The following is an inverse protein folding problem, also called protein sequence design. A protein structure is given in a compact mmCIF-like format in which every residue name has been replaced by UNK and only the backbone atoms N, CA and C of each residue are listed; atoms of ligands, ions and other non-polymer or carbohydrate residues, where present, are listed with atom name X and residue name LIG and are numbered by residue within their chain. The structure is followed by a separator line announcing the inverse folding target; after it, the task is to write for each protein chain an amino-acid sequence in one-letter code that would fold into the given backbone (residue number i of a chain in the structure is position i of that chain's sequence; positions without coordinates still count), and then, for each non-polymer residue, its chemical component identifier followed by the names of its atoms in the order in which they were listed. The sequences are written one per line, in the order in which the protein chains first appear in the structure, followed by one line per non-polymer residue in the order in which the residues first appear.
data_IF_180153548400
#
_entry.id   IF_180153548400
#
_cell.length_a   1.000
_cell.length_b   1.000
_cell.length_c   1.000
_cell.angle_alpha   90.00
_cell.angle_beta   90.00
_cell.angle_gamma   90.00
#
_symmetry.space_group_name_H-M   'P 1'
#
loop_
_entity.id
_entity.type
_entity.pdbx_description
1 polymer ?
#
# COMPACT_ATOMS: atom_id res chain seq x y z
N UNK A 1 6.11 -15.59 18.55
CA UNK A 1 7.10 -14.68 19.08
C UNK A 1 8.37 -14.86 18.58
N UNK A 2 8.84 -16.20 17.92
CA UNK A 2 9.85 -16.62 17.41
C UNK A 2 10.19 -16.26 16.11
N UNK A 3 9.44 -15.51 15.51
CA UNK A 3 10.39 -14.57 14.03
C UNK A 3 10.20 -13.62 14.66
N UNK A 4 10.21 -12.49 16.22
CA UNK A 4 10.44 -11.29 15.96
C UNK A 4 11.95 -10.94 16.15
N UNK A 5 12.65 -9.85 15.57
CA UNK A 5 13.78 -9.08 15.24
C UNK A 5 13.52 -8.26 15.76
N UNK A 6 14.68 -7.42 16.70
CA UNK A 6 15.57 -6.21 16.77
C UNK A 6 15.43 -5.31 15.43
N UNK A 7 15.09 -4.11 16.08
CA UNK A 7 14.40 -3.08 15.22
C UNK A 7 13.34 -3.23 14.29
N UNK A 8 12.43 -4.34 14.55
CA UNK A 8 10.93 -4.13 13.76
C UNK A 8 10.49 -3.62 14.83
N UNK A 9 9.31 -2.99 13.83
CA UNK A 9 8.45 -1.66 14.19
C UNK A 9 6.93 -2.78 14.57
N UNK A 10 6.81 -2.52 16.12
CA UNK A 10 5.59 -3.55 16.36
C UNK A 10 4.49 -2.81 17.60
N UNK A 11 3.34 -3.39 16.99
CA UNK A 11 2.69 -3.19 18.14
C UNK A 11 2.06 -4.40 18.90
N UNK A 12 2.01 -4.67 20.12
CA UNK A 12 2.25 -5.28 21.46
C UNK A 12 1.41 -5.48 21.91
N UNK A 13 -0.05 -6.16 21.95
CA UNK A 13 -0.97 -6.24 23.18
C UNK A 13 -0.18 -7.07 24.31
N UNK A 14 -0.09 -6.84 25.52
CA UNK A 14 -0.37 -7.11 26.83
C UNK A 14 -1.07 -7.30 27.81
N UNK A 15 -1.20 -8.34 28.58
CA UNK A 15 -2.58 -8.32 30.03
C UNK A 15 -1.50 -7.25 31.18
N UNK A 16 -2.58 -6.69 31.38
CA UNK A 16 -2.04 -5.87 32.62
C UNK A 16 -2.43 -7.24 34.12
N UNK A 17 -1.95 -6.16 35.48
CA UNK A 17 -2.33 -7.04 36.67
C UNK A 17 -3.80 -6.84 37.11
N UNK A 18 -3.79 -7.91 37.85
CA UNK A 18 -5.14 -7.95 38.36
C UNK A 18 -5.34 -6.73 39.61
N UNK A 19 -6.53 -5.79 39.02
CA UNK A 19 -6.75 -4.43 40.03
C UNK A 19 -6.83 -3.45 39.18
N UNK A 20 -5.97 -3.27 37.59
CA UNK A 20 -5.62 -2.24 37.31
C UNK A 20 -6.88 -2.05 36.18
N UNK A 21 -7.15 -0.54 35.80
CA UNK A 21 -8.15 -0.16 35.33
C UNK A 21 -8.99 -0.72 34.06
N UNK A 22 -7.54 -1.78 33.45
CA UNK A 22 -8.49 -2.59 32.10
C UNK A 22 -7.38 -3.82 32.81
N UNK A 23 -7.85 -4.86 31.32
CA UNK A 23 -7.20 -5.91 31.55
C UNK A 23 -6.04 -6.18 30.61
N UNK A 24 -6.00 -5.47 30.06
CA UNK A 24 -4.59 -5.65 28.66
C UNK A 24 -4.19 -3.74 28.77
N UNK A 25 -3.13 -3.71 27.84
CA UNK A 25 -3.16 -2.68 27.35
C UNK A 25 -2.12 -2.88 26.03
N UNK A 26 -1.84 -1.91 25.06
CA UNK A 26 -0.89 -1.84 23.68
C UNK A 26 0.06 -1.00 23.91
N UNK A 27 1.44 -1.61 23.57
CA UNK A 27 2.61 -0.61 23.48
C UNK A 27 3.21 -0.71 21.65
N UNK A 28 3.63 0.35 21.56
CA UNK A 28 3.66 0.69 19.90
C UNK A 28 4.96 1.08 19.78
N UNK A 29 5.88 0.49 19.41
CA UNK A 29 7.83 0.90 19.58
C UNK A 29 8.37 -0.14 18.57
N UNK A 30 9.66 0.22 18.57
CA UNK A 30 10.61 -0.48 18.04
C UNK A 30 11.18 -1.96 19.19
N UNK A 31 11.71 -2.80 18.83
CA UNK A 31 11.78 -4.06 19.57
C UNK A 31 12.90 -4.26 19.64
N UNK A 32 13.90 -3.73 20.79
CA UNK A 32 15.49 -3.97 21.09
C UNK A 32 15.95 -4.93 21.38
N UNK A 33 15.17 -5.99 22.18
CA UNK A 33 15.38 -7.01 22.40
C UNK A 33 14.27 -8.37 22.74
N UNK A 34 14.41 -9.21 22.28
CA UNK A 34 13.84 -10.28 22.55
C UNK A 34 14.70 -11.66 23.22
N UNK A 35 14.23 -12.04 24.02
CA UNK A 35 14.53 -12.92 24.91
C UNK A 35 13.54 -14.31 25.08
N UNK A 36 14.23 -15.32 25.64
CA UNK A 36 13.35 -16.12 26.62
C UNK A 36 12.32 -15.74 27.75
N UNK A 37 12.66 -14.41 28.44
CA UNK A 37 12.00 -13.96 29.04
C UNK A 37 11.15 -12.95 29.00
N UNK A 38 10.81 -12.70 27.23
CA UNK A 38 10.08 -11.64 26.87
C UNK A 38 10.66 -11.11 26.05
N UNK A 39 10.25 -9.63 26.18
CA UNK A 39 10.40 -8.82 24.41
C UNK A 39 10.72 -6.89 25.60
N UNK A 40 11.69 -6.46 25.09
CA UNK A 40 11.60 -4.97 25.48
C UNK A 40 11.19 -4.05 23.93
N UNK A 41 11.13 -3.57 24.55
CA UNK A 41 10.34 -2.09 22.85
C UNK A 41 10.90 -1.05 23.51
N UNK A 42 11.16 -0.13 22.66
CA UNK A 42 11.48 1.26 22.71
C UNK A 42 10.15 2.30 22.21
N UNK A 43 9.27 2.70 23.44
CA UNK A 43 7.90 3.44 22.61
C UNK A 43 8.08 4.67 23.30
N UNK A 44 7.37 5.81 22.51
CA UNK A 44 7.24 6.91 22.86
C UNK A 44 7.15 8.10 24.28
N UNK A 45 6.85 6.80 25.04
CA UNK A 45 6.77 7.34 26.44
C UNK A 45 7.82 6.05 26.82
N UNK A 46 9.43 5.85 26.48
CA UNK A 46 10.49 4.89 27.18
C UNK A 46 10.14 3.78 26.76
N UNK A 47 11.42 3.35 27.13
CA UNK A 47 11.63 1.72 27.31
C UNK A 47 10.67 0.99 27.59
N UNK A 48 9.84 0.04 27.63
CA UNK A 48 8.73 -1.19 28.27
C UNK A 48 9.38 -2.55 27.74
N UNK A 49 9.60 -2.96 29.14
CA UNK A 49 9.68 -4.73 28.84
C UNK A 49 8.21 -4.98 28.94
N UNK A 50 7.99 -6.45 28.51
CA UNK A 50 6.98 -6.93 28.30
C UNK A 50 7.10 -8.71 28.58
N UNK A 51 6.79 -9.36 29.71
CA UNK A 51 6.92 -10.74 30.26
C UNK A 51 6.42 -11.20 28.96
N UNK A 52 6.95 -12.82 28.92
CA UNK A 52 6.46 -13.70 27.57
C UNK A 52 4.88 -13.81 27.65
N UNK A 53 4.66 -14.32 28.88
CA UNK A 53 3.18 -14.70 29.03
C UNK A 53 2.52 -14.16 28.97
N UNK A 54 2.66 -12.47 29.50
CA UNK A 54 1.95 -11.51 29.57
C UNK A 54 1.20 -11.14 27.77
N UNK A 55 2.03 -11.70 26.68
CA UNK A 55 2.13 -11.24 25.77
C UNK A 55 0.95 -11.64 25.28
N UNK A 56 0.06 -11.04 24.51
CA UNK A 56 -1.51 -11.81 23.95
C UNK A 56 -1.32 -11.18 22.80
N UNK A 57 -0.59 -10.50 21.74
CA UNK A 57 -0.91 -10.29 19.97
C UNK A 57 0.65 -9.89 19.55
N UNK A 58 1.29 -10.01 19.15
CA UNK A 58 1.98 -8.93 18.37
C UNK A 58 2.02 -8.81 17.07
N UNK A 59 2.02 -7.80 16.32
CA UNK A 59 1.83 -7.54 14.89
C UNK A 59 3.43 -5.80 14.78
N UNK A 60 3.66 -6.28 13.64
CA UNK A 60 4.78 -5.80 12.85
C UNK A 60 3.75 -4.32 11.91
N UNK A 61 3.78 -3.34 12.10
CA UNK A 61 3.89 -2.59 11.64
C UNK A 61 4.69 -1.38 11.31
N UNK A 62 4.56 -0.47 10.08
CA UNK A 62 5.20 -0.15 9.27
C UNK A 62 5.75 1.13 9.73
N UNK A 63 6.84 1.74 9.30
CA UNK A 63 7.96 2.82 10.04
C UNK A 63 6.80 3.93 10.27
N UNK A 64 7.19 4.28 11.47
CA UNK A 64 6.88 5.64 11.54
C UNK A 64 6.66 6.84 10.91
N UNK A 65 5.41 7.32 10.40
CA UNK A 65 5.09 8.72 9.85
C UNK A 65 5.85 9.54 9.78
N UNK A 66 6.85 9.97 8.76
CA UNK A 66 8.30 10.91 8.09
C UNK A 66 7.93 12.19 8.24
N UNK A 67 6.24 12.46 7.92
CA UNK A 67 5.71 13.73 7.91
C UNK A 67 4.53 14.16 9.24
N UNK A 68 4.55 14.68 9.77
CA UNK A 68 3.84 15.21 11.08
C UNK A 68 2.58 16.26 10.59
N UNK A 69 1.67 15.58 11.00
CA UNK A 69 0.22 16.41 10.44
C UNK A 69 -0.88 15.56 10.48
N UNK A 70 -2.19 16.31 9.98
CA UNK A 70 -3.08 15.39 9.90
C UNK A 70 -3.21 14.67 8.78
N UNK A 71 -3.69 13.39 8.75
CA UNK A 71 -3.36 12.11 7.49
C UNK A 71 -4.02 12.80 6.21
N UNK A 72 -5.38 13.74 6.31
CA UNK A 72 -5.95 13.85 5.32
C UNK A 72 -4.72 15.35 4.89
N UNK A 73 -3.77 16.22 5.20
CA UNK A 73 -3.07 17.33 4.97
C UNK A 73 -1.65 16.59 4.36
N UNK A 74 -1.21 15.51 4.40
CA UNK A 74 0.00 14.78 4.14
C UNK A 74 -0.36 13.76 3.16
N UNK A 75 -1.42 13.11 3.25
CA UNK A 75 -2.01 12.30 2.03
C UNK A 75 -2.99 12.62 1.36
N UNK A 76 -2.34 13.51 -0.10
CA UNK A 76 -3.52 13.57 -1.03
C UNK A 76 -4.27 12.88 -1.72
N UNK A 77 -5.40 13.46 -2.05
CA UNK A 77 -6.67 12.20 -3.13
C UNK A 77 -6.01 11.57 -3.94
N UNK A 78 -4.62 11.95 -4.68
CA UNK A 78 -4.10 11.19 -5.65
C UNK A 78 -3.25 10.28 -4.67
N UNK A 79 -2.56 10.40 -3.39
CA UNK A 79 -1.53 9.22 -2.82
C UNK A 79 -2.98 8.23 -2.06
N UNK A 80 -4.13 8.30 -1.85
CA UNK A 80 -5.28 7.51 -1.91
C UNK A 80 -5.67 6.52 -2.48
N UNK A 81 -5.77 7.06 -3.77
CA UNK A 81 -5.82 6.56 -5.45
C UNK A 81 -4.46 5.77 -5.75
N UNK A 82 -3.53 6.24 -5.55
CA UNK A 82 -2.16 5.13 -5.71
C UNK A 82 -2.18 4.26 -4.90
N UNK A 83 -2.45 4.35 -3.50
CA UNK A 83 -2.51 3.56 -2.32
C UNK A 83 -3.44 2.30 -2.98
N UNK A 84 -4.66 2.68 -2.98
CA UNK A 84 -5.95 2.01 -3.22
C UNK A 84 -5.84 0.85 -4.29
N UNK A 85 -5.39 1.85 -5.91
CA UNK A 85 -4.30 0.99 -7.05
C UNK A 85 -3.93 -0.33 -6.59
N UNK A 86 -2.75 -0.19 -5.74
CA UNK A 86 -1.62 -0.71 -5.08
C UNK A 86 -2.00 -1.96 -4.55
N UNK A 87 -3.22 -1.68 -3.98
CA UNK A 87 -3.71 -2.79 -2.73
C UNK A 87 -4.65 -4.13 -3.49
N UNK A 88 -5.07 -4.14 -4.19
CA UNK A 88 -6.58 -4.55 -4.80
C UNK A 88 -5.97 -4.39 -6.47
N UNK A 89 -4.92 -5.20 -7.16
CA UNK A 89 -4.83 -5.62 -8.20
C UNK A 89 -5.35 -7.02 -8.41
N UNK A 90 -6.18 -6.90 -10.02
CA UNK A 90 -6.71 -8.03 -10.24
C UNK A 90 -5.16 -8.87 -11.44
N UNK A 91 -5.47 -9.86 -11.43
CA UNK A 91 -4.06 -10.71 -12.38
C UNK A 91 -3.48 -9.96 -13.77
N UNK A 92 -4.09 -9.41 -14.50
CA UNK A 92 -3.83 -8.69 -15.46
C UNK A 92 -3.71 -7.24 -15.78
N UNK A 93 -2.71 -6.39 -15.40
CA UNK A 93 -2.86 -4.77 -15.50
C UNK A 93 -1.53 -4.97 -16.28
N UNK A 94 -1.82 -3.22 -16.83
CA UNK A 94 -0.61 -2.78 -16.87
C UNK A 94 -1.13 -1.05 -17.04
N UNK A 95 0.39 -0.46 -17.07
CA UNK A 95 0.65 0.63 -16.70
C UNK A 95 1.20 1.54 -17.59
N UNK A 96 0.28 2.38 -18.84
CA UNK A 96 -0.15 3.17 -19.34
C UNK A 96 0.55 4.55 -19.42
N UNK A 97 1.99 4.81 -19.80
CA UNK A 97 3.00 5.99 -19.89
C UNK A 97 3.87 5.65 -20.71
N UNK A 98 4.42 7.13 -21.07
CA UNK A 98 4.62 7.45 -22.20
C UNK A 98 6.26 6.82 -22.07
N UNK A 99 6.80 6.95 -21.12
CA UNK A 99 8.21 6.32 -20.57
C UNK A 99 8.11 4.43 -20.63
N UNK A 100 6.86 4.35 -20.39
CA UNK A 100 6.66 2.41 -20.32
C UNK A 100 6.82 2.11 -21.77
N UNK A 101 5.89 2.81 -22.60
CA UNK A 101 5.82 2.77 -23.90
C UNK A 101 7.24 3.06 -24.92
N UNK A 102 8.31 3.31 -24.00
CA UNK A 102 9.43 3.51 -24.95
C UNK A 102 10.45 2.41 -24.32
N UNK A 103 10.51 1.81 -23.21
CA UNK A 103 11.18 0.95 -21.92
C UNK A 103 10.78 -0.48 -23.05
N UNK A 104 9.22 -0.41 -23.62
CA UNK A 104 8.78 -1.93 -24.38
C UNK A 104 9.30 -2.10 -25.68
N UNK A 105 9.82 -0.84 -25.99
CA UNK A 105 10.48 -0.73 -27.98
C UNK A 105 11.88 -1.61 -27.28
N UNK A 106 12.43 -1.74 -26.35
CA UNK A 106 14.48 -1.84 -26.09
C UNK A 106 14.14 -3.58 -25.14
N UNK A 107 15.42 -4.45 -26.28
CA UNK A 107 15.33 -5.58 -25.53
C UNK A 107 15.87 -5.40 -24.03
N UNK A 108 16.76 -4.54 -23.11
CA UNK A 108 16.54 -4.21 -21.78
C UNK A 108 14.87 -4.41 -21.17
N UNK A 109 14.39 -4.63 -21.64
CA UNK A 109 12.79 -4.32 -20.70
C UNK A 109 12.60 -5.41 -19.45
N UNK A 110 13.05 -6.07 -19.81
CA UNK A 110 13.11 -7.57 -18.62
C UNK A 110 13.61 -7.20 -17.13
N UNK A 111 14.18 -6.17 -17.31
CA UNK A 111 15.23 -5.29 -16.17
C UNK A 111 14.64 -4.46 -15.22
N UNK A 112 13.78 -3.97 -15.88
CA UNK A 112 13.41 -2.58 -15.66
C UNK A 112 12.05 -2.53 -14.79
N UNK A 113 12.33 -2.22 -13.48
CA UNK A 113 10.89 -2.23 -12.66
C UNK A 113 10.23 -1.35 -13.50
N UNK A 114 9.29 -2.25 -14.07
CA UNK A 114 7.92 -0.88 -14.52
C UNK A 114 7.82 0.37 -13.55
N UNK A 115 7.47 1.43 -14.27
CA UNK A 115 7.05 2.51 -13.31
C UNK A 115 5.48 2.68 -13.04
N UNK A 116 5.32 2.29 -12.32
CA UNK A 116 4.00 2.51 -11.30
C UNK A 116 3.57 4.02 -11.73
N UNK A 117 3.31 4.63 -12.95
CA UNK A 117 3.10 5.86 -12.73
C UNK A 117 2.07 5.60 -14.05
N UNK A 118 1.29 6.90 -13.75
CA UNK A 118 0.27 7.33 -15.56
C UNK A 118 -0.89 6.26 -15.24
N UNK A 119 -1.34 5.77 -16.13
CA UNK A 119 -2.92 5.14 -16.17
C UNK A 119 -2.86 3.95 -16.05
N UNK A 120 -3.90 3.53 -15.07
CA UNK A 120 -3.65 1.60 -14.67
C UNK A 120 -4.76 0.99 -15.60
N UNK A 121 -4.33 0.67 -16.67
CA UNK A 121 -5.52 -0.48 -17.02
C UNK A 121 -5.33 -1.88 -16.30
N UNK A 122 -6.80 -2.12 -16.20
CA UNK A 122 -6.79 -3.76 -15.39
C UNK A 122 -7.68 -4.63 -15.74
N UNK A 123 -7.40 -6.01 -15.74
CA UNK A 123 -8.97 -7.07 -16.13
C UNK A 123 -8.38 -8.19 -15.56
N UNK A 124 -9.96 -8.65 -15.50
CA UNK A 124 -10.66 -9.65 -14.75
C UNK A 124 -11.55 -10.50 -15.22
N UNK A 125 -11.49 -11.48 -15.15
CA UNK A 125 -12.71 -12.72 -15.39
C UNK A 125 -13.60 -12.95 -14.71
N UNK A 126 -13.00 -12.63 -13.19
CA UNK A 126 -14.07 -12.93 -12.06
C UNK A 126 -14.97 -11.86 -11.39
N UNK A 127 -14.43 -10.50 -11.93
CA UNK A 127 -14.97 -9.09 -11.59
C UNK A 127 -15.55 -8.59 -12.57
N UNK A 128 -16.46 -7.04 -12.25
CA UNK A 128 -16.82 -6.65 -12.75
C UNK A 128 -16.83 -4.84 -12.74
N UNK A 129 -16.58 -4.16 -13.78
CA UNK A 129 -16.57 -2.69 -13.29
C UNK A 129 -15.34 -2.14 -12.84
N UNK A 130 -15.27 -1.45 -11.92
CA UNK A 130 -14.16 -1.32 -11.20
C UNK A 130 -12.67 -2.22 -11.48
N UNK A 131 -12.74 -3.59 -11.48
CA UNK A 131 -11.45 -4.25 -11.96
C UNK A 131 -11.17 -4.70 -13.87
N UNK A 132 -12.44 -4.06 -14.31
CA UNK A 132 -12.25 -4.00 -15.43
C UNK A 132 -12.11 -2.69 -15.81
N UNK A 133 -11.22 -1.67 -15.71
CA UNK A 133 -11.50 -0.27 -16.01
C UNK A 133 -10.16 0.15 -16.00
N UNK A 134 -9.55 1.42 -17.25
CA UNK A 134 -8.88 2.04 -16.81
C UNK A 134 -8.87 3.05 -15.49
N UNK A 135 -7.97 3.26 -14.63
CA UNK A 135 -7.63 3.97 -13.97
C UNK A 135 -6.51 4.98 -13.91
N UNK A 136 -6.83 6.71 -14.21
CA UNK A 136 -5.96 7.75 -14.76
C UNK A 136 -5.57 8.04 -12.88
N UNK A 137 -4.49 7.37 -12.30
CA UNK A 137 -3.45 7.80 -11.18
C UNK A 137 -2.88 9.22 -11.39
N UNK A 138 -1.92 9.24 -12.46
CA UNK A 138 -1.30 10.57 -12.89
C UNK A 138 -1.43 10.41 -14.28
N UNK A 139 -1.08 11.78 -14.93
CA UNK A 139 -0.67 11.96 -16.36
C UNK A 139 0.04 11.07 -16.47
N UNK A 140 -0.27 9.98 -17.83
CA UNK A 140 0.45 8.86 -18.73
C UNK A 140 1.50 10.37 -19.71
N UNK A 141 1.49 10.84 -19.57
CA UNK A 141 2.90 11.68 -20.52
C UNK A 141 2.23 11.29 -22.00
N UNK A 142 1.14 10.55 -22.36
CA UNK A 142 0.29 10.58 -23.85
C UNK A 142 -0.30 11.75 -23.69
N UNK A 143 -0.58 12.31 -25.73
CA UNK A 143 -1.70 12.77 -26.21
C UNK A 143 -3.24 12.43 -25.70
N UNK A 144 -3.84 13.01 -25.47
CA UNK A 144 -5.14 12.67 -24.91
C UNK A 144 -5.86 11.80 -25.93
N UNK A 145 -5.63 11.63 -27.67
CA UNK A 145 -6.58 10.43 -28.51
C UNK A 145 -5.36 9.30 -28.31
N UNK A 146 -4.29 9.92 -28.30
CA UNK A 146 -3.46 8.42 -28.42
C UNK A 146 -3.47 7.55 -26.54
N UNK A 147 -3.18 8.67 -25.68
CA UNK A 147 -4.24 7.83 -24.18
C UNK A 147 -5.56 6.84 -24.70
N UNK A 148 -6.47 7.36 -25.06
CA UNK A 148 -7.40 6.65 -25.03
C UNK A 148 -7.47 5.80 -26.36
N UNK A 149 -7.03 5.66 -27.41
CA UNK A 149 -6.11 4.57 -28.57
C UNK A 149 -5.66 3.04 -27.83
N UNK A 150 -5.25 3.87 -26.98
CA UNK A 150 -4.42 2.84 -26.29
C UNK A 150 -5.06 2.14 -25.08
N UNK A 151 -5.91 2.75 -24.77
CA UNK A 151 -7.04 1.92 -23.39
C UNK A 151 -8.06 1.37 -24.38
N UNK A 152 -8.66 1.85 -25.71
CA UNK A 152 -9.35 1.08 -26.43
C UNK A 152 -8.45 -0.59 -27.00
N UNK A 153 -7.86 -0.33 -27.47
CA UNK A 153 -7.09 -1.38 -27.56
C UNK A 153 -6.59 -2.65 -26.73
N UNK A 154 -6.28 -2.27 -25.48
CA UNK A 154 -5.95 -2.69 -24.32
C UNK A 154 -7.47 -3.49 -24.02
N UNK A 155 -8.25 -2.99 -24.02
CA UNK A 155 -9.47 -3.65 -23.72
C UNK A 155 -10.01 -4.27 -24.82
N UNK A 156 -9.87 -4.17 -26.30
CA UNK A 156 -10.45 -4.70 -27.14
C UNK A 156 -9.84 -6.06 -27.38
N UNK A 157 -8.92 -6.24 -27.26
CA UNK A 157 -8.05 -7.41 -27.11
C UNK A 157 -8.07 -8.43 -26.47
N UNK A 158 -8.65 -7.96 -25.19
CA UNK A 158 -9.70 -8.49 -24.00
C UNK A 158 -11.16 -9.02 -24.48
N UNK A 159 -11.19 -8.60 -25.47
CA UNK A 159 -12.74 -8.20 -25.26
C UNK A 159 -13.63 -7.92 -24.28
N UNK A 160 -13.23 -7.05 -24.00
CA UNK A 160 -14.31 -6.16 -22.74
C UNK A 160 -14.88 -4.76 -23.30
N UNK A 161 -15.50 -4.03 -23.23
CA UNK A 161 -15.60 -2.58 -23.39
C UNK A 161 -14.53 -1.93 -22.78
N UNK A 162 -13.86 -0.76 -23.12
CA UNK A 162 -13.06 0.57 -22.64
C UNK A 162 -14.21 1.07 -21.94
N UNK A 163 -13.92 1.43 -20.19
CA UNK A 163 -14.62 2.26 -19.66
C UNK A 163 -12.63 2.95 -18.75
N UNK A 164 -13.39 4.13 -18.95
CA UNK A 164 -12.30 4.91 -17.72
C UNK A 164 -13.19 5.64 -16.50
N UNK A 165 -12.23 5.61 -15.30
CA UNK A 165 -12.90 5.65 -13.91
C UNK A 165 -12.22 7.35 -13.71
N UNK A 166 -13.91 7.94 -13.61
CA UNK A 166 -13.65 9.54 -13.65
C UNK A 166 -14.10 9.81 -11.75
N UNK A 167 -13.52 10.62 -11.34
CA UNK A 167 -13.55 11.02 -10.19
C UNK A 167 -13.67 12.39 -10.20
N UNK A 168 -14.43 12.78 -9.47
CA UNK A 168 -14.76 14.36 -9.43
C UNK A 168 -13.16 15.10 -8.94
N UNK A 169 -13.17 16.28 -9.52
CA UNK A 169 -12.24 17.01 -8.76
C UNK A 169 -13.11 17.57 -8.00
N UNK A 170 -12.63 17.47 -6.70
CA UNK A 170 -13.04 17.48 -5.48
C UNK A 170 -11.99 18.74 -4.85
N UNK A 171 -12.11 19.92 -5.43
CA UNK A 171 -11.72 21.31 -4.85
C UNK A 171 -12.66 21.82 -4.16
N UNK A 172 -12.69 21.08 -3.18
CA UNK A 172 -13.94 21.85 -1.68
C UNK A 172 -13.40 21.65 -1.05
#
# INVERSE_FOLDING_TARGET
MDDLQPGRRVVVRYSLEPGDTHSTSDALGVVTAVDEAGLEIDTKRGPLRIARDQVLLVHEVPPAPTKAGRTHEIVSAVDLRRISAAAWLPEDVSWLHVENLRNEGTEAAAEVSLLQKGWLLRHSDSATRRANSCLPVTDSGLGWEQGLDAVEEWYRTRGRPSRVQIYSADDS
#
